data_IF_382004623286
#
_entry.id   IF_382004623286
#
_cell.length_a   1.000
_cell.length_b   1.000
_cell.length_c   1.000
_cell.angle_alpha   90.00
_cell.angle_beta   90.00
_cell.angle_gamma   90.00
#
_symmetry.space_group_name_H-M   'P 1'
#
loop_
_entity.id
_entity.type
_entity.pdbx_description
1 polymer ?
#
# COMPACT_ATOMS: atom_id res chain seq x y z
N UNK A 1 -15.41 -3.87 16.94
CA UNK A 1 -14.34 -3.96 16.44
C UNK A 1 -14.56 -4.05 14.61
N UNK A 2 -14.60 -2.37 14.57
CA UNK A 2 -14.65 -2.00 12.88
C UNK A 2 -13.85 -1.16 12.83
N UNK A 3 -12.59 -0.55 13.37
CA UNK A 3 -12.05 0.17 12.70
C UNK A 3 -10.21 -0.33 12.27
N UNK A 4 -10.29 -1.59 11.85
CA UNK A 4 -8.98 -2.27 11.61
C UNK A 4 -8.83 -2.37 10.28
N UNK A 5 -9.95 -1.30 9.65
CA UNK A 5 -9.60 -1.57 8.06
C UNK A 5 -9.69 -0.24 7.28
N UNK A 6 -9.09 0.81 8.41
CA UNK A 6 -9.82 2.12 7.99
C UNK A 6 -8.14 2.55 7.28
N UNK A 7 -7.09 1.97 7.47
CA UNK A 7 -5.66 2.34 6.71
C UNK A 7 -5.49 1.44 5.80
N UNK A 8 -5.86 -0.01 5.59
CA UNK A 8 -6.30 -0.31 4.17
C UNK A 8 -7.02 0.20 3.30
N UNK A 9 -8.55 0.94 3.71
CA UNK A 9 -9.17 1.58 2.44
C UNK A 9 -8.35 2.76 2.26
N UNK A 10 -7.57 3.69 3.22
CA UNK A 10 -7.31 4.88 2.69
C UNK A 10 -6.14 4.67 2.08
N UNK A 11 -4.95 3.50 2.52
CA UNK A 11 -4.15 3.22 1.44
C UNK A 11 -4.39 2.71 0.12
N UNK A 12 -5.75 1.85 -0.21
CA UNK A 12 -6.17 1.76 -1.81
C UNK A 12 -7.07 2.60 -2.06
N UNK A 13 -8.20 3.70 -1.53
CA UNK A 13 -8.51 4.70 -1.72
C UNK A 13 -7.74 5.66 -1.92
N UNK A 14 -6.46 6.37 -1.55
CA UNK A 14 -5.98 7.30 -1.66
C UNK A 14 -4.23 7.47 -1.63
N UNK A 15 -4.03 6.00 -3.15
CA UNK A 15 -2.79 6.04 -3.12
C UNK A 15 -1.71 6.58 -3.45
N UNK A 16 -2.28 7.78 -4.16
CA UNK A 16 -1.12 9.00 -4.59
C UNK A 16 -0.60 9.83 -3.14
N UNK A 17 -1.76 10.06 -2.93
CA UNK A 17 -1.57 10.92 -1.50
C UNK A 17 -0.47 9.68 -0.10
N UNK A 18 -0.79 8.49 -0.27
CA UNK A 18 0.37 7.99 0.63
C UNK A 18 1.64 7.98 0.17
N UNK A 19 1.87 7.22 -1.15
CA UNK A 19 3.04 7.22 -2.33
C UNK A 19 3.60 9.05 -1.80
N UNK A 20 2.84 9.58 -2.15
CA UNK A 20 3.43 11.15 -2.03
C UNK A 20 4.05 11.23 -0.61
N UNK A 21 3.26 10.87 0.51
CA UNK A 21 3.63 11.03 1.74
C UNK A 21 4.90 10.27 2.30
N UNK A 22 4.82 8.93 1.60
CA UNK A 22 6.02 8.07 1.86
C UNK A 22 7.34 8.46 1.09
N UNK A 23 6.84 9.21 0.02
CA UNK A 23 8.11 9.66 -1.21
C UNK A 23 8.52 10.86 -0.89
N UNK A 24 9.99 11.09 -0.77
CA UNK A 24 10.03 12.82 -1.11
C UNK A 24 10.11 13.04 -2.92
N UNK A 25 9.27 12.38 -3.27
CA UNK A 25 8.98 12.87 -4.85
C UNK A 25 7.52 13.05 -5.37
N UNK A 26 6.94 13.28 -6.48
CA UNK A 26 5.71 12.91 -6.87
C UNK A 26 5.84 11.85 -7.80
N UNK A 27 5.06 10.89 -7.66
CA UNK A 27 5.19 9.73 -8.19
C UNK A 27 4.44 10.01 -9.64
N UNK A 28 4.31 9.48 -10.81
CA UNK A 28 3.73 9.61 -11.70
C UNK A 28 2.56 8.51 -12.08
N UNK A 29 2.99 7.60 -11.85
CA UNK A 29 2.58 6.22 -11.92
C UNK A 29 2.25 5.50 -10.58
N UNK A 30 1.18 5.56 -11.00
CA UNK A 30 1.09 4.11 -9.39
C UNK A 30 0.28 3.52 -9.83
N UNK A 31 0.30 2.16 -9.41
CA UNK A 31 -0.62 1.07 -9.72
C UNK A 31 -0.57 0.04 -8.45
N UNK A 32 -1.72 0.31 -7.60
CA UNK A 32 -2.09 -1.53 -6.75
C UNK A 32 -2.08 -2.33 -7.31
N UNK A 33 -0.67 -3.28 -6.79
CA UNK A 33 -0.79 -4.94 -6.81
C UNK A 33 -1.48 -5.47 -5.87
N UNK A 34 -2.61 -6.24 -6.20
CA UNK A 34 -2.86 -7.31 -5.97
C UNK A 34 -2.69 -8.43 -5.58
N UNK A 35 -1.90 -9.07 -4.41
CA UNK A 35 -1.59 -10.09 -3.81
C UNK A 35 -2.31 -10.95 -2.92
N UNK A 36 -2.30 -12.38 -2.34
CA UNK A 36 -2.61 -12.76 -1.68
C UNK A 36 -1.33 -12.73 -0.23
N UNK A 37 -1.40 -12.56 0.57
CA UNK A 37 -0.59 -12.58 1.39
C UNK A 37 -0.54 -14.12 2.02
N UNK A 38 0.86 -14.48 1.82
CA UNK A 38 1.11 -15.98 2.46
C UNK A 38 1.07 -15.60 4.11
N UNK A 39 0.82 -16.34 5.06
CA UNK A 39 0.75 -16.53 6.22
C UNK A 39 2.13 -16.64 7.07
N UNK A 40 2.59 -17.18 6.11
CA UNK A 40 4.02 -17.65 6.66
C UNK A 40 4.85 -16.90 5.69
N UNK A 41 6.14 -16.56 6.05
CA UNK A 41 6.61 -16.50 6.85
C UNK A 41 6.72 -15.26 8.26
N UNK A 42 5.48 -13.91 6.99
CA UNK A 42 5.26 -13.24 7.54
C UNK A 42 3.61 -12.85 8.00
N UNK A 43 3.45 -12.91 9.17
CA UNK A 43 1.73 -12.39 9.59
C UNK A 43 1.49 -11.18 9.71
N UNK A 44 0.94 -10.32 8.58
CA UNK A 44 0.48 -9.09 8.85
C UNK A 44 -1.06 -9.54 8.08
N UNK A 45 -1.73 -8.70 9.22
CA UNK A 45 -3.60 -8.61 8.75
C UNK A 45 -4.04 -7.93 7.76
N UNK A 46 -2.76 -6.99 7.08
CA UNK A 46 -2.48 -5.98 6.04
C UNK A 46 -1.52 -6.52 5.43
N UNK A 47 -1.01 -6.71 4.09
CA UNK A 47 -0.48 -5.63 3.21
C UNK A 47 -0.84 -4.73 2.36
N UNK A 48 -0.77 -3.72 1.48
CA UNK A 48 -0.65 -3.23 0.06
C UNK A 48 0.72 -2.90 -0.58
N UNK A 49 0.09 -3.42 -1.70
CA UNK A 49 1.97 -2.76 -2.78
C UNK A 49 1.66 -1.42 -3.85
N UNK A 50 2.09 -0.67 -3.36
CA UNK A 50 1.69 0.76 -4.11
C UNK A 50 3.15 0.48 -4.96
N UNK A 51 2.92 -0.04 -6.88
CA UNK A 51 4.38 0.43 -7.58
C UNK A 51 4.43 1.26 -7.98
N UNK A 52 5.15 2.04 -7.67
CA UNK A 52 5.86 3.40 -8.58
C UNK A 52 6.77 3.09 -9.59
N UNK A 53 7.18 4.27 -10.08
CA UNK A 53 8.54 4.05 -11.45
C UNK A 53 9.25 2.79 -10.98
N UNK A 54 9.81 3.13 -10.10
CA UNK A 54 11.39 2.97 -9.75
C UNK A 54 11.67 1.82 -8.53
N UNK A 55 10.40 1.33 -8.04
CA UNK A 55 10.12 0.75 -6.78
C UNK A 55 8.58 0.33 -6.28
N UNK A 56 8.73 -0.71 -5.40
CA UNK A 56 7.37 -1.26 -4.66
C UNK A 56 6.98 -1.04 -3.52
N UNK A 57 6.14 0.55 -2.80
CA UNK A 57 5.70 0.41 -1.37
C UNK A 57 5.19 -0.61 -1.07
N UNK A 58 5.93 -1.47 0.35
CA UNK A 58 4.86 -2.11 1.18
C UNK A 58 4.23 -0.89 2.29
N UNK A 59 2.66 -1.37 2.62
CA UNK A 59 2.42 -0.26 3.30
C UNK A 59 1.51 -1.09 3.99
#
# INVERSE_FOLDING_TARGET
>A
MSFDNICKILAEKYTRAFARWLLTEEPQNIKVLRTELSLEPIRADFVTFLQTENRILHI
#
